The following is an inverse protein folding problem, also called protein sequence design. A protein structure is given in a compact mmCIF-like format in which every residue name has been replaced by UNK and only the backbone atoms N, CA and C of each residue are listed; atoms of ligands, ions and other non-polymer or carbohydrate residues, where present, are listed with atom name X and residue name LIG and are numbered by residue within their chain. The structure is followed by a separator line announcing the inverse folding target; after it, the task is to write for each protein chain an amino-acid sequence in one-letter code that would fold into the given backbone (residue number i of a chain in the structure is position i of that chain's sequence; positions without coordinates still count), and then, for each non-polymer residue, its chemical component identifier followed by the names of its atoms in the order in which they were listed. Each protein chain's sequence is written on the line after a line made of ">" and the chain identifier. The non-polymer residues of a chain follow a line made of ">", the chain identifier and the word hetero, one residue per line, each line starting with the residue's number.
data_IF_085281295785
#
_entry.id   IF_085281295785
#
_cell.length_a   1.000
_cell.length_b   1.000
_cell.length_c   1.000
_cell.angle_alpha   90.00
_cell.angle_beta   90.00
_cell.angle_gamma   90.00
#
_symmetry.space_group_name_H-M   'P 1'
#
loop_
_entity.id
_entity.type
_entity.pdbx_description
1 polymer ?
#
# COMPACT_ATOMS: atom_id res chain seq x y z
N UNK A 1 -17.12 -1.31 8.31
CA UNK A 1 -16.32 -0.84 7.50
C UNK A 1 -15.58 0.45 7.01
N UNK A 2 -14.51 1.00 7.22
CA UNK A 2 -14.14 2.37 7.23
C UNK A 2 -12.60 2.37 6.80
N UNK A 3 -12.63 3.17 5.80
CA UNK A 3 -11.22 3.29 5.59
C UNK A 3 -9.90 4.94 6.32
N UNK A 4 -8.99 4.43 6.88
CA UNK A 4 -8.17 4.76 7.79
C UNK A 4 -6.92 5.09 7.76
N UNK A 5 -5.77 5.91 7.98
CA UNK A 5 -4.23 5.69 8.27
C UNK A 5 -4.46 4.40 9.36
N UNK A 6 -3.66 3.48 9.17
CA UNK A 6 -2.75 3.16 10.39
C UNK A 6 -2.22 3.74 11.67
N UNK A 7 -2.58 2.87 12.53
CA UNK A 7 -2.53 3.59 14.01
C UNK A 7 -1.48 2.67 14.53
N UNK A 8 -0.70 2.67 15.54
CA UNK A 8 0.19 1.97 16.69
C UNK A 8 -0.98 0.73 16.16
N UNK A 9 -1.77 0.63 17.25
CA UNK A 9 -2.41 -0.38 17.77
C UNK A 9 -2.73 -1.20 16.09
N UNK A 10 -2.40 -0.85 15.05
CA UNK A 10 -2.82 -1.97 14.86
C UNK A 10 -1.44 -2.75 13.68
N UNK A 11 -0.50 -2.70 14.85
CA UNK A 11 1.12 -3.42 14.27
C UNK A 11 1.00 -4.85 14.26
N UNK A 12 0.23 -5.81 15.20
CA UNK A 12 -0.42 -7.13 14.94
C UNK A 12 -0.94 -7.26 13.83
N UNK A 13 -2.08 -6.74 13.59
CA UNK A 13 -3.11 -7.08 12.85
C UNK A 13 -2.16 -7.04 11.03
N UNK A 14 -1.43 -5.98 11.02
CA UNK A 14 -0.32 -6.02 9.80
C UNK A 14 0.58 -6.83 9.31
N UNK A 15 1.37 -7.41 10.95
CA UNK A 15 1.95 -7.99 11.00
C UNK A 15 1.80 -9.32 10.32
N UNK A 16 0.25 -9.90 10.61
CA UNK A 16 -0.73 -11.10 10.16
C UNK A 16 -0.37 -10.96 8.73
N UNK A 17 -1.02 -9.37 8.36
CA UNK A 17 -1.62 -9.39 6.85
C UNK A 17 -0.01 -9.39 6.03
N UNK A 18 1.10 -8.58 6.66
CA UNK A 18 2.34 -8.95 5.95
C UNK A 18 3.08 -10.21 5.45
N UNK A 19 3.34 -11.14 6.82
CA UNK A 19 4.06 -12.15 7.07
C UNK A 19 3.20 -13.54 6.19
N UNK A 20 1.79 -13.28 6.52
CA UNK A 20 0.88 -14.85 6.34
C UNK A 20 0.35 -14.62 4.80
N UNK A 21 0.06 -12.90 3.83
CA UNK A 21 -0.75 -12.53 2.96
C UNK A 21 -0.12 -12.11 2.36
N UNK A 22 1.39 -11.08 2.49
CA UNK A 22 1.70 -10.15 1.53
C UNK A 22 2.84 -10.97 0.69
N UNK A 23 4.34 -11.57 1.61
CA UNK A 23 5.47 -11.96 1.19
C UNK A 23 5.28 -13.45 1.73
N UNK A 24 6.29 -13.91 0.69
CA UNK A 24 6.18 -15.44 0.34
C UNK A 24 7.45 -16.16 0.86
N UNK A 25 8.38 -15.29 1.76
CA UNK A 25 9.81 -15.25 2.29
C UNK A 25 9.48 -14.16 3.94
N UNK A 26 8.33 -14.86 4.57
CA UNK A 26 8.48 -14.25 6.09
C UNK A 26 9.59 -13.77 6.49
N UNK A 27 10.11 -12.75 7.59
CA UNK A 27 11.49 -12.76 8.42
C UNK A 27 11.36 -14.06 9.62
N UNK A 28 12.43 -14.93 9.86
CA UNK A 28 12.58 -15.56 10.83
C UNK A 28 12.67 -14.95 12.11
N UNK A 29 13.22 -14.13 12.09
CA UNK A 29 13.56 -13.36 13.17
C UNK A 29 12.79 -13.03 14.08
N UNK A 30 12.64 -12.31 15.35
CA UNK A 30 11.78 -12.00 16.15
C UNK A 30 11.42 -10.85 15.71
N UNK A 31 10.01 -10.10 15.92
CA UNK A 31 9.74 -8.54 15.51
C UNK A 31 10.08 -7.64 16.64
N UNK A 32 10.53 -6.74 16.42
CA UNK A 32 10.76 -5.53 17.32
C UNK A 32 9.37 -4.73 17.67
N UNK A 33 7.85 -5.31 18.11
CA UNK A 33 6.98 -4.95 17.95
C UNK A 33 6.30 -3.28 18.55
N UNK A 34 7.77 -3.39 19.43
CA UNK A 34 7.50 -1.59 20.03
C UNK A 34 8.13 -0.89 18.90
N UNK A 35 8.91 -1.24 18.17
CA UNK A 35 9.33 -0.43 16.97
C UNK A 35 8.32 -0.21 15.59
N UNK A 36 8.07 -0.80 15.80
CA UNK A 36 6.88 -1.44 14.76
C UNK A 36 5.84 -0.33 15.17
N UNK A 37 5.20 -0.30 16.76
CA UNK A 37 3.89 0.88 16.85
C UNK A 37 4.77 2.04 16.64
N UNK A 38 5.84 2.29 17.42
CA UNK A 38 6.62 3.67 16.95
C UNK A 38 6.58 4.17 15.36
N UNK A 39 7.27 3.19 14.55
CA UNK A 39 6.97 3.74 13.04
C UNK A 39 5.78 4.22 12.51
N UNK A 40 4.52 3.07 12.93
CA UNK A 40 3.19 3.39 12.62
C UNK A 40 2.85 5.11 13.51
N UNK A 41 2.99 5.28 14.46
CA UNK A 41 2.86 6.41 14.78
C UNK A 41 3.51 7.71 14.21
N UNK A 42 4.97 7.34 13.84
CA UNK A 42 5.15 8.42 12.75
C UNK A 42 4.79 8.36 11.41
N UNK A 43 4.08 7.37 10.80
CA UNK A 43 3.42 7.18 9.38
C UNK A 43 1.83 7.45 9.71
N UNK A 44 1.38 7.56 10.66
CA UNK A 44 0.27 8.62 11.01
C UNK A 44 0.53 10.12 10.34
N UNK A 45 1.38 10.21 11.05
CA UNK A 45 1.81 11.87 11.25
C UNK A 45 2.39 12.32 10.59
N UNK A 46 2.84 11.43 9.16
CA UNK A 46 3.59 11.74 8.20
C UNK A 46 2.46 12.63 7.47
N UNK A 47 2.72 13.96 6.36
CA UNK A 47 1.89 14.14 5.38
C UNK A 47 2.49 13.68 3.66
N UNK A 48 3.16 13.07 3.63
CA UNK A 48 3.61 12.46 2.46
C UNK A 48 3.89 10.90 2.68
N UNK A 49 3.67 10.60 3.85
CA UNK A 49 3.23 9.06 3.45
C UNK A 49 1.84 8.52 4.59
N UNK A 50 1.99 7.60 3.81
CA UNK A 50 0.21 6.95 4.03
C UNK A 50 -0.21 5.25 3.88
N UNK A 51 0.07 4.51 4.98
CA UNK A 51 -0.60 3.77 5.45
C UNK A 51 -2.00 3.48 5.51
N UNK A 52 -2.28 3.12 4.33
CA UNK A 52 -3.85 2.90 4.65
C UNK A 52 -4.79 1.80 5.24
N UNK A 53 -5.11 1.57 5.56
CA UNK A 53 -6.12 0.27 6.24
C UNK A 53 -7.98 0.11 5.72
N UNK A 54 -8.07 -0.86 5.74
CA UNK A 54 -9.80 -1.59 6.05
C UNK A 54 -9.63 -2.17 7.01
N UNK A 55 -10.63 -1.33 8.18
CA UNK A 55 -11.13 -1.93 9.19
C UNK A 55 -12.27 -2.35 8.59
N UNK A 56 -12.64 -4.37 9.44
CA UNK A 56 -13.80 -4.79 9.45
C UNK A 56 -13.29 -5.50 10.98
N UNK A 57 -15.05 -5.07 11.41
CA UNK A 57 -15.06 -5.69 13.07
C UNK A 57 -14.05 -5.53 14.08
N UNK A 58 -13.55 -4.33 13.87
CA UNK A 58 -12.40 -3.89 15.08
C UNK A 58 -11.10 -5.09 14.49
N UNK A 59 -11.10 -5.48 13.53
CA UNK A 59 -9.35 -5.55 12.89
C UNK A 59 -9.33 -5.28 11.52
N UNK A 60 -7.91 -4.80 11.57
CA UNK A 60 -7.22 -4.63 9.59
C UNK A 60 -6.99 -5.57 8.93
N UNK A 61 -8.28 -5.36 7.73
CA UNK A 61 -8.46 -7.24 6.77
C UNK A 61 -7.56 -6.85 5.69
N UNK A 62 -7.24 -5.27 5.37
CA UNK A 62 -6.47 -5.24 4.08
C UNK A 62 -5.86 -3.58 4.10
N UNK A 63 -4.48 -3.42 3.61
CA UNK A 63 -3.71 -2.47 3.63
C UNK A 63 -3.14 -2.37 1.89
N UNK A 64 -2.92 -0.68 1.73
CA UNK A 64 -2.14 0.06 0.52
C UNK A 64 -0.98 0.93 1.76
N UNK A 65 0.46 0.57 1.14
CA UNK A 65 0.96 1.86 1.29
C UNK A 65 1.54 2.76 0.16
N UNK A 66 1.02 4.38 0.82
CA UNK A 66 1.50 5.43 -0.57
C UNK A 66 2.75 6.17 -0.26
N UNK A 67 3.89 6.38 -0.91
CA UNK A 67 4.59 7.76 -0.67
C UNK A 67 4.42 8.69 -1.78
N UNK A 68 3.83 9.57 -0.99
CA UNK A 68 4.36 11.11 -2.43
C UNK A 68 5.75 11.47 -1.91
N UNK A 69 6.33 11.60 -3.44
CA UNK A 69 7.49 12.06 -3.89
C UNK A 69 7.76 13.46 -4.63
N UNK A 70 8.10 14.32 -3.91
CA UNK A 70 8.20 15.51 -4.68
C UNK A 70 8.76 15.49 -5.84
N UNK A 71 9.07 16.64 -6.77
CA UNK A 71 9.79 16.25 -7.92
C UNK A 71 9.84 17.96 -8.38
N UNK A 72 10.77 18.25 -9.15
CA UNK A 72 11.40 19.50 -9.90
C UNK A 72 11.12 19.14 -11.13
N UNK A 73 10.59 17.87 -11.91
CA UNK A 73 9.84 17.57 -13.59
C UNK A 73 8.83 17.85 -13.12
N UNK A 74 7.71 17.47 -14.66
CA UNK A 74 6.61 18.00 -15.05
C UNK A 74 6.15 19.24 -14.03
N UNK A 75 6.83 20.28 -14.17
CA UNK A 75 6.07 21.75 -13.85
C UNK A 75 5.94 21.65 -12.36
N UNK A 76 7.13 21.13 -11.50
CA UNK A 76 7.29 21.07 -9.92
C UNK A 76 5.87 20.17 -9.35
N UNK A 77 5.59 19.00 -10.40
CA UNK A 77 4.30 18.13 -9.80
C UNK A 77 5.01 16.93 -9.11
N UNK A 78 4.70 16.71 -8.16
CA UNK A 78 4.78 15.51 -7.19
C UNK A 78 4.42 14.10 -7.61
N UNK A 79 4.54 12.79 -7.56
CA UNK A 79 3.86 11.86 -8.10
C UNK A 79 4.52 10.55 -6.82
N UNK A 80 3.19 9.76 -7.13
CA UNK A 80 2.96 8.76 -6.00
C UNK A 80 4.06 7.25 -6.36
N UNK A 81 3.94 6.64 -5.25
CA UNK A 81 4.26 5.31 -5.23
C UNK A 81 3.60 4.23 -4.64
N UNK A 82 2.68 3.70 -5.43
CA UNK A 82 2.13 2.38 -3.87
C UNK A 82 2.84 1.25 -4.23
N UNK A 83 3.19 0.65 -2.56
CA UNK A 83 3.66 -0.73 -2.54
C UNK A 83 2.52 -1.36 -1.82
N UNK A 84 3.23 -2.51 -1.29
CA UNK A 84 2.39 -3.73 0.09
C UNK A 84 0.71 -3.81 -0.17
N UNK A 85 0.19 -3.23 -1.36
CA UNK A 85 -0.99 -4.01 -1.53
C UNK A 85 -1.21 -5.41 -1.00
N UNK A 86 -2.11 -5.23 -0.21
CA UNK A 86 -2.40 -6.66 0.63
C UNK A 86 -3.90 -6.84 1.01
N UNK A 87 -4.77 -8.32 0.99
CA UNK A 87 -6.02 -8.23 1.51
C UNK A 87 -5.66 -9.61 1.92
N UNK A 88 -6.15 -10.04 3.64
CA UNK A 88 -6.17 -11.04 4.09
C UNK A 88 -7.49 -11.55 3.07
N UNK A 89 -7.12 -13.26 3.78
CA UNK A 89 -7.56 -14.03 2.35
C UNK A 89 -8.94 -14.48 2.70
N UNK A 90 -9.78 -14.39 3.78
CA UNK A 90 -10.72 -14.58 4.09
C UNK A 90 -11.58 -13.20 3.46
N UNK A 91 -11.02 -12.37 3.19
CA UNK A 91 -11.73 -11.24 2.96
C UNK A 91 -11.08 -10.19 1.58
N UNK A 92 -10.93 -10.79 0.69
CA UNK A 92 -10.65 -10.65 -0.72
C UNK A 92 -11.99 -11.29 -1.27
N UNK A 93 -12.15 -10.69 -2.50
CA UNK A 93 -13.51 -10.88 -3.28
C UNK A 93 -14.23 -9.85 -2.97
N UNK A 94 -14.38 -9.12 -2.07
CA UNK A 94 -15.04 -7.99 -1.10
C UNK A 94 -14.85 -6.29 -1.91
N UNK A 95 -13.61 -6.03 -2.67
CA UNK A 95 -13.52 -4.60 -3.28
C UNK A 95 -12.68 -3.75 -2.08
N UNK A 96 -12.34 -4.38 -1.07
CA UNK A 96 -11.77 -3.60 -0.05
C UNK A 96 -10.02 -3.26 -0.92
N UNK A 97 -9.57 -4.04 -1.18
CA UNK A 97 -8.06 -3.50 -2.03
C UNK A 97 -8.68 -2.41 -3.01
N UNK A 98 -9.72 -2.46 -3.83
CA UNK A 98 -9.89 -1.88 -4.81
C UNK A 98 -10.33 -0.26 -3.88
N UNK A 99 -10.99 -0.53 -3.00
CA UNK A 99 -11.18 1.09 -2.32
C UNK A 99 -10.32 1.73 -1.71
N UNK A 100 -9.15 1.23 -1.06
CA UNK A 100 -7.89 1.41 -0.80
C UNK A 100 -7.18 1.99 -2.01
N UNK A 101 -6.84 1.45 -3.01
CA UNK A 101 -6.49 1.83 -4.20
C UNK A 101 -7.29 3.47 -5.12
N UNK A 102 -8.76 3.75 -4.98
CA UNK A 102 -9.64 4.77 -5.12
C UNK A 102 -8.69 6.13 -4.36
N UNK A 103 -9.21 5.11 -2.27
CA UNK A 103 -8.44 6.26 -1.62
C UNK A 103 -6.93 6.77 -1.54
N UNK A 104 -6.00 6.22 -2.02
CA UNK A 104 -4.63 6.43 -2.48
C UNK A 104 -4.67 7.60 -3.49
N UNK A 105 -5.48 7.13 -4.57
CA UNK A 105 -5.97 7.82 -6.29
C UNK A 105 -6.26 9.40 -5.72
N UNK A 106 -7.34 9.03 -4.85
CA UNK A 106 -7.63 10.25 -4.84
C UNK A 106 -6.85 11.28 -3.75
N UNK A 107 -6.22 10.85 -2.46
CA UNK A 107 -5.33 11.49 -1.91
C UNK A 107 -4.18 12.05 -2.87
N UNK A 108 -3.45 11.17 -3.83
CA UNK A 108 -2.56 11.92 -4.84
C UNK A 108 -3.20 13.15 -5.66
N UNK A 109 -4.33 12.71 -6.10
CA UNK A 109 -5.14 14.12 -6.72
C UNK A 109 -5.22 15.53 -6.15
N UNK A 110 -5.19 15.11 -4.97
CA UNK A 110 -5.08 15.99 -3.98
C UNK A 110 -3.96 17.19 -4.06
N UNK A 111 -3.09 16.07 -3.35
CA UNK A 111 -1.81 16.55 -4.11
C UNK A 111 -1.26 16.87 -5.08
N UNK A 112 -2.14 17.03 -6.30
CA UNK A 112 -1.83 17.23 -7.38
C UNK A 112 -0.78 16.91 -8.36
N UNK A 113 -0.66 15.46 -7.92
CA UNK A 113 0.85 14.48 -8.53
C UNK A 113 -0.14 14.09 -9.89
N UNK A 114 0.94 13.94 -10.82
CA UNK A 114 0.71 13.69 -12.09
C UNK A 114 1.08 12.36 -12.41
N UNK A 115 1.10 11.50 -11.88
CA UNK A 115 0.91 10.47 -11.53
C UNK A 115 0.50 9.46 -10.11
N UNK A 116 0.31 8.08 -10.41
CA UNK A 116 0.38 7.47 -9.36
C UNK A 116 1.23 6.03 -10.13
N UNK A 117 1.88 4.86 -9.42
CA UNK A 117 2.39 3.93 -10.04
C UNK A 117 2.62 3.00 -9.16
N UNK A 118 2.93 1.58 -9.35
CA UNK A 118 3.14 0.57 -8.53
C UNK A 118 4.11 -0.30 -9.67
N UNK A 119 4.60 -1.03 -8.67
CA UNK A 119 5.54 -2.34 -9.29
C UNK A 119 4.59 -3.41 -8.93
N UNK A 120 4.78 -4.73 -9.80
CA UNK A 120 4.05 -6.50 -9.30
C UNK A 120 5.04 -7.37 -9.87
N UNK A 121 5.74 -7.87 -9.17
CA UNK A 121 5.98 -9.42 -10.14
C UNK A 121 5.59 -10.32 -10.30
N UNK A 122 4.29 -10.01 -10.35
CA UNK A 122 3.26 -11.09 -10.50
C UNK A 122 2.21 -11.01 -12.19
N UNK A 123 2.86 -12.27 -12.54
CA UNK A 123 2.86 -12.41 -14.17
C UNK A 123 1.17 -12.95 -13.61
N UNK A 124 0.54 -13.63 -12.89
CA UNK A 124 -0.80 -13.70 -13.28
C UNK A 124 -1.72 -12.90 -13.76
N UNK A 125 -2.85 -13.26 -14.48
CA UNK A 125 -3.38 -12.93 -15.14
C UNK A 125 -4.65 -11.65 -14.42
N UNK A 126 -5.19 -12.63 -13.18
CA UNK A 126 -6.15 -12.05 -12.46
C UNK A 126 -5.18 -11.28 -11.47
N UNK A 127 -4.17 -10.67 -11.19
CA UNK A 127 -3.53 -9.99 -10.36
C UNK A 127 -3.33 -8.59 -11.98
N UNK A 128 -2.94 -9.11 -12.94
CA UNK A 128 -3.11 -7.66 -14.07
C UNK A 128 -4.31 -7.28 -14.13
N UNK A 129 -5.63 -7.83 -14.26
CA UNK A 129 -6.88 -7.56 -14.41
C UNK A 129 -7.34 -7.00 -13.04
N UNK A 130 -6.50 -6.83 -12.02
CA UNK A 130 -7.54 -6.40 -10.93
C UNK A 130 -7.06 -5.10 -10.86
N UNK A 131 -5.13 -4.58 -11.20
CA UNK A 131 -4.76 -3.28 -11.47
C UNK A 131 -5.32 -2.93 -12.70
N UNK A 132 -5.55 -3.22 -13.81
CA UNK A 132 -6.60 -2.70 -14.76
C UNK A 132 -7.89 -1.90 -14.20
N UNK A 133 -8.55 -3.04 -13.65
CA UNK A 133 -10.19 -2.65 -13.25
C UNK A 133 -10.02 -1.22 -12.38
N UNK A 134 -8.47 -0.84 -11.47
CA UNK A 134 -8.49 -0.11 -10.78
C UNK A 134 -8.22 1.09 -11.37
N UNK A 135 -8.09 1.09 -12.38
CA UNK A 135 -7.24 1.91 -13.58
C UNK A 135 -6.55 2.48 -13.80
N UNK A 136 -4.89 1.41 -13.70
CA UNK A 136 -3.73 1.44 -13.97
C UNK A 136 -3.65 0.42 -15.48
N UNK A 137 -2.76 1.58 -15.81
CA UNK A 137 -1.98 0.66 -17.34
C UNK A 137 -1.10 -0.23 -16.90
N UNK A 138 -0.64 -1.29 -17.59
CA UNK A 138 0.01 -1.86 -17.80
C UNK A 138 1.35 -1.40 -18.51
N UNK A 139 2.38 -0.71 -18.47
CA UNK A 139 3.45 0.15 -19.27
C UNK A 139 4.47 -1.43 -19.06
N UNK A 140 5.13 -1.01 -20.60
CA UNK A 140 6.29 -1.83 -21.02
C UNK A 140 7.94 -1.13 -20.41
N UNK A 141 7.72 -0.69 -19.53
CA UNK A 141 8.96 -0.07 -18.77
C UNK A 141 9.62 -1.25 -18.10
N UNK A 142 10.72 -0.89 -17.60
CA UNK A 142 12.00 -1.91 -17.20
C UNK A 142 11.87 -1.75 -15.88
N UNK A 143 11.47 -2.60 -15.13
CA UNK A 143 12.33 -2.32 -13.47
C UNK A 143 13.78 -2.59 -13.29
N UNK A 144 14.44 -1.73 -12.30
CA UNK A 144 15.77 -1.27 -12.80
C UNK A 144 15.78 -2.20 -10.84
N UNK A 145 16.39 -3.66 -10.48
CA UNK A 145 16.66 -3.49 -9.15
C UNK A 145 18.26 -3.71 -9.18
N UNK A 146 18.87 -3.46 -8.23
CA UNK A 146 20.25 -3.57 -7.38
C UNK A 146 20.21 -3.75 -5.78
N UNK A 147 20.56 -4.87 -5.54
CA UNK A 147 20.23 -5.20 -4.45
C UNK A 147 21.69 -4.57 -3.74
N UNK A 148 21.78 -4.31 -2.77
CA UNK A 148 22.69 -3.62 -1.58
C UNK A 148 23.81 -4.70 -0.48
#
# INVERSE_FOLDING_TARGET
>A
MYIRKAKRTDANDLKVLYFEYLTHFPPKEEQDMDLWEHLLDKFEKDENMYLLVMEEGGKVVSSVQMAIIESLTHNVRPFAVIENVVTHADYRNKGYASALLEKASEIAREHRCYKVFLETGSNKESTLNFYQKNGFEIDKKHSCLKRM
#
